data_IF_402678848101
#
_entry.id   IF_402678848101
#
_cell.length_a   1.000
_cell.length_b   1.000
_cell.length_c   1.000
_cell.angle_alpha   90.00
_cell.angle_beta   90.00
_cell.angle_gamma   90.00
#
_symmetry.space_group_name_H-M   'P 1'
#
loop_
_entity.id
_entity.type
_entity.pdbx_description
1 polymer ?
#
# COMPACT_ATOMS: atom_id res chain seq x y z
N UNK A 1 23.89 11.22 -8.00
CA UNK A 1 22.34 11.37 -7.37
C UNK A 1 22.21 10.48 -6.56
N UNK A 2 21.45 10.22 -5.38
CA UNK A 2 20.76 9.51 -4.59
C UNK A 2 19.26 9.40 -4.58
N UNK A 3 18.46 8.02 -4.90
CA UNK A 3 17.10 8.12 -5.49
C UNK A 3 16.22 6.82 -4.46
N UNK A 4 15.26 7.41 -3.75
CA UNK A 4 15.07 6.54 -3.14
C UNK A 4 13.41 5.47 -4.09
N UNK A 5 13.16 4.27 -4.17
CA UNK A 5 12.07 3.57 -5.05
C UNK A 5 11.40 3.80 -3.89
N UNK A 6 10.11 4.83 -4.30
CA UNK A 6 8.63 4.30 -3.69
C UNK A 6 7.77 3.42 -4.32
N UNK A 7 8.32 3.16 -5.55
CA UNK A 7 7.55 2.57 -6.62
C UNK A 7 8.49 1.76 -7.63
N UNK A 8 7.82 1.45 -8.72
CA UNK A 8 8.63 0.86 -9.50
C UNK A 8 9.13 1.76 -10.91
N UNK A 9 8.09 2.91 -10.61
CA UNK A 9 8.58 3.91 -12.00
C UNK A 9 10.00 4.51 -12.32
N UNK A 10 10.97 4.38 -11.58
CA UNK A 10 12.35 4.62 -12.02
C UNK A 10 13.04 3.21 -12.52
N UNK A 11 12.15 2.17 -12.90
CA UNK A 11 12.90 0.87 -12.91
C UNK A 11 12.07 -0.06 -14.62
N UNK A 12 10.47 1.01 -14.51
CA UNK A 12 9.75 0.77 -15.64
C UNK A 12 9.79 1.73 -16.67
N UNK A 13 8.96 1.22 -17.69
CA UNK A 13 8.91 2.12 -18.74
C UNK A 13 7.44 2.96 -18.68
N UNK A 14 7.19 3.29 -17.43
CA UNK A 14 6.05 4.02 -17.09
C UNK A 14 5.53 4.03 -15.90
N UNK A 15 5.06 2.98 -15.72
CA UNK A 15 4.09 2.03 -14.82
C UNK A 15 5.05 2.26 -12.61
N UNK A 16 3.93 2.80 -11.84
CA UNK A 16 4.39 2.90 -10.94
C UNK A 16 4.39 1.89 -10.40
N UNK A 17 3.17 0.62 -10.53
CA UNK A 17 3.45 -0.62 -10.07
C UNK A 17 3.37 -1.91 -11.46
N UNK A 18 3.59 -2.97 -11.84
CA UNK A 18 3.59 -3.43 -12.93
C UNK A 18 1.87 -5.02 -12.55
N UNK A 19 2.19 -4.93 -11.58
CA UNK A 19 1.22 -6.46 -11.25
C UNK A 19 1.71 -7.54 -11.46
N UNK A 20 1.25 -8.20 -12.59
CA UNK A 20 1.81 -9.84 -12.95
C UNK A 20 2.92 -9.43 -14.46
N UNK A 21 2.70 -8.01 -14.64
CA UNK A 21 3.95 -7.80 -15.82
C UNK A 21 5.11 -7.96 -15.28
N UNK A 22 5.89 -8.24 -16.28
CA UNK A 22 7.50 -8.69 -15.74
C UNK A 22 8.20 -7.97 -16.78
N UNK A 23 7.41 -7.11 -17.76
CA UNK A 23 8.39 -6.85 -19.24
C UNK A 23 9.52 -5.97 -18.66
N UNK A 24 9.71 -5.37 -17.46
CA UNK A 24 10.49 -4.37 -16.85
C UNK A 24 12.09 -4.77 -16.88
N UNK A 25 12.14 -6.13 -16.63
CA UNK A 25 13.59 -7.27 -16.70
C UNK A 25 13.62 -7.09 -18.25
N UNK A 26 13.24 -7.09 -19.71
CA UNK A 26 13.01 -6.97 -20.46
C UNK A 26 13.65 -5.90 -21.71
N UNK A 27 12.82 -4.77 -20.71
CA UNK A 27 13.32 -3.37 -21.61
C UNK A 27 11.61 -2.66 -21.70
N UNK A 28 10.01 -3.46 -21.66
CA UNK A 28 9.02 -2.83 -20.95
C UNK A 28 8.68 -2.70 -23.22
N UNK A 29 7.65 -2.51 -23.43
CA UNK A 29 7.20 -2.11 -25.07
C UNK A 29 5.72 -3.54 -24.67
N UNK A 30 4.85 -3.35 -25.87
CA UNK A 30 3.67 -3.98 -25.70
C UNK A 30 2.51 -4.11 -24.56
N UNK A 31 2.77 -2.40 -23.77
CA UNK A 31 2.26 -2.83 -22.60
C UNK A 31 0.95 -2.81 -22.54
N UNK A 32 0.54 -4.19 -21.77
CA UNK A 32 -0.75 -4.38 -21.07
C UNK A 32 -1.50 -3.00 -20.58
N UNK A 33 -0.82 -2.29 -19.72
CA UNK A 33 -1.98 -1.00 -19.30
C UNK A 33 -1.82 -0.05 -20.49
N UNK A 34 -1.61 -0.10 -21.42
CA UNK A 34 -2.05 1.00 -23.05
C UNK A 34 -2.60 0.12 -23.79
N UNK A 35 -3.05 -1.21 -23.52
CA UNK A 35 -3.72 -1.69 -24.63
C UNK A 35 -2.62 -2.65 -25.54
N UNK A 36 -1.05 -2.93 -25.35
CA UNK A 36 -0.52 -4.04 -25.66
C UNK A 36 -0.01 -4.06 -27.30
N UNK A 37 -0.39 -2.77 -27.70
CA UNK A 37 -0.01 -2.08 -29.67
C UNK A 37 1.23 -2.57 -29.62
N UNK A 38 1.66 -1.79 -30.73
CA UNK A 38 2.94 -1.14 -30.85
C UNK A 38 3.36 -0.08 -30.44
N UNK A 39 2.75 0.52 -29.70
CA UNK A 39 3.78 1.19 -28.86
C UNK A 39 5.00 1.61 -28.26
N UNK A 40 5.79 2.23 -28.66
CA UNK A 40 7.63 2.43 -28.31
C UNK A 40 7.85 3.60 -27.30
N UNK A 41 6.66 3.92 -26.84
CA UNK A 41 6.45 4.99 -25.87
C UNK A 41 7.74 4.53 -24.29
N UNK A 42 7.25 3.15 -24.27
CA UNK A 42 7.60 2.71 -22.42
C UNK A 42 8.79 2.42 -22.78
N UNK A 43 9.36 1.59 -23.96
CA UNK A 43 10.45 1.02 -24.25
C UNK A 43 11.66 2.36 -24.61
N UNK A 44 11.10 3.13 -24.95
CA UNK A 44 11.92 4.48 -25.49
C UNK A 44 12.46 5.30 -24.11
N UNK A 45 11.21 4.81 -23.18
CA UNK A 45 11.23 5.98 -21.27
C UNK A 45 12.59 4.71 -21.10
N UNK A 46 12.58 3.54 -21.41
CA UNK A 46 13.48 2.28 -20.19
C UNK A 46 14.73 3.14 -21.04
N UNK A 47 14.98 2.96 -22.23
CA UNK A 47 16.43 3.72 -23.13
C UNK A 47 16.30 4.80 -22.77
N UNK A 48 15.97 5.75 -22.39
CA UNK A 48 15.96 6.90 -22.17
C UNK A 48 16.66 6.94 -20.70
N UNK A 49 15.80 6.50 -19.26
CA UNK A 49 16.31 6.09 -18.22
C UNK A 49 17.93 5.41 -18.56
N UNK A 50 18.12 4.53 -18.94
CA UNK A 50 19.62 3.55 -19.31
C UNK A 50 20.37 4.72 -19.52
N UNK A 51 20.31 5.15 -20.08
CA UNK A 51 20.87 6.28 -20.78
C UNK A 51 21.26 7.91 -20.04
N UNK A 52 20.54 7.99 -19.29
CA UNK A 52 20.86 9.14 -18.39
C UNK A 52 20.61 9.13 -17.04
N UNK A 53 20.78 7.81 -16.04
CA UNK A 53 21.15 7.62 -14.96
C UNK A 53 22.51 6.93 -15.02
N UNK A 54 23.31 8.09 -14.20
CA UNK A 54 24.84 7.86 -14.75
C UNK A 54 25.05 6.99 -13.50
N UNK A 55 26.14 6.51 -13.63
CA UNK A 55 27.21 5.42 -13.58
C UNK A 55 27.06 5.67 -11.88
N UNK A 56 27.40 6.52 -11.17
CA UNK A 56 27.07 6.69 -9.62
C UNK A 56 26.23 6.98 -8.94
N UNK A 57 25.09 6.55 -9.53
CA UNK A 57 23.85 6.69 -9.19
C UNK A 57 23.46 6.17 -8.21
N UNK A 58 22.92 6.02 -6.76
CA UNK A 58 22.80 5.22 -6.23
C UNK A 58 21.45 5.03 -6.29
N UNK A 59 20.75 3.96 -5.81
CA UNK A 59 18.67 4.10 -5.79
C UNK A 59 18.48 3.38 -4.18
N UNK A 60 17.90 3.20 -3.80
CA UNK A 60 17.71 2.91 -2.20
C UNK A 60 15.81 2.45 -2.35
N UNK A 61 15.47 1.50 -2.36
CA UNK A 61 14.84 0.96 -2.30
C UNK A 61 14.36 0.54 -0.69
N UNK A 62 12.59 0.95 -1.23
CA UNK A 62 12.40 1.12 0.54
C UNK A 62 11.67 -0.51 1.12
N UNK A 63 12.13 -1.84 0.11
CA UNK A 63 11.92 -2.89 0.48
C UNK A 63 12.61 -4.28 -0.35
N UNK A 64 13.27 -4.96 0.45
CA UNK A 64 13.46 -6.18 -0.24
C UNK A 64 12.63 -6.65 -1.34
N UNK A 65 11.63 -6.57 -1.66
CA UNK A 65 10.48 -6.94 -2.83
C UNK A 65 11.23 -6.06 -3.74
N UNK A 66 10.75 -4.76 -3.90
CA UNK A 66 11.22 -3.53 -4.47
C UNK A 66 12.73 -3.40 -5.05
N UNK A 67 13.91 -4.19 -4.35
CA UNK A 67 15.06 -4.18 -4.21
C UNK A 67 15.60 -5.41 -5.85
N UNK A 68 14.82 -6.56 -5.17
CA UNK A 68 14.64 -7.44 -6.12
C UNK A 68 14.13 -7.40 -7.66
N UNK A 69 12.89 -6.73 -7.91
CA UNK A 69 12.52 -6.21 -8.94
C UNK A 69 13.01 -5.17 -9.51
N UNK A 70 13.56 -4.58 -8.89
CA UNK A 70 14.88 -3.06 -9.69
C UNK A 70 16.14 -3.76 -10.24
N UNK A 71 17.11 -5.02 -9.66
CA UNK A 71 18.00 -5.50 -10.07
C UNK A 71 17.67 -6.40 -10.99
N UNK A 72 16.40 -6.80 -11.33
CA UNK A 72 15.91 -7.34 -12.39
C UNK A 72 15.67 -6.79 -13.46
N UNK A 73 15.28 -5.65 -13.59
CA UNK A 73 15.20 -4.27 -14.25
C UNK A 73 16.01 -4.18 -15.30
N UNK A 74 15.72 -4.21 -16.75
CA UNK A 74 17.04 -3.50 -17.86
C UNK A 74 17.56 -2.03 -17.32
N UNK A 75 16.66 -1.06 -16.78
CA UNK A 75 17.17 -0.07 -16.18
C UNK A 75 18.35 0.16 -14.99
N UNK A 76 17.56 -1.03 -13.83
CA UNK A 76 18.82 -0.71 -12.57
C UNK A 76 19.57 -1.97 -12.43
N UNK A 77 19.36 -2.82 -13.12
CA UNK A 77 20.37 -3.98 -13.15
C UNK A 77 21.65 -3.95 -13.01
N UNK A 78 22.46 -3.17 -13.60
CA UNK A 78 23.86 -2.71 -12.73
C UNK A 78 23.93 -1.31 -12.15
N UNK A 79 23.57 -1.03 -11.28
CA UNK A 79 23.32 0.20 -10.63
C UNK A 79 23.38 -0.27 -9.32
N UNK A 80 23.85 0.84 -7.93
CA UNK A 80 24.06 0.48 -6.74
C UNK A 80 22.80 0.61 -6.29
N UNK A 81 22.02 -0.67 -5.89
CA UNK A 81 20.62 -0.71 -5.20
C UNK A 81 20.73 -1.36 -3.92
N UNK A 82 20.04 -0.09 -2.81
CA UNK A 82 20.67 -0.53 -1.47
C UNK A 82 19.20 -0.73 -0.73
N UNK A 83 19.10 -1.32 0.40
CA UNK A 83 17.72 -1.46 0.91
C UNK A 83 18.00 -0.35 2.03
N UNK A 84 16.84 0.38 2.47
CA UNK A 84 16.75 1.33 3.45
C UNK A 84 15.21 1.33 3.98
N UNK A 85 14.71 0.44 4.62
CA UNK A 85 13.05 0.68 4.79
C UNK A 85 12.32 1.85 5.49
N UNK A 86 11.15 1.91 5.21
CA UNK A 86 10.82 2.84 5.49
C UNK A 86 10.46 2.97 7.08
N UNK A 87 10.43 4.40 7.89
CA UNK A 87 10.43 3.79 9.58
C UNK A 87 9.47 4.70 10.00
N UNK A 88 8.56 4.32 11.19
CA UNK A 88 7.45 5.21 11.78
C UNK A 88 8.53 5.98 13.29
N UNK A 89 7.90 7.05 13.70
CA UNK A 89 8.20 7.75 14.73
C UNK A 89 7.43 7.25 16.02
N UNK A 90 8.58 6.18 16.67
CA UNK A 90 8.22 5.46 17.76
C UNK A 90 7.78 6.35 18.33
N UNK A 91 7.94 7.59 19.27
CA UNK A 91 7.09 8.60 19.95
C UNK A 91 5.95 9.24 19.99
N UNK A 92 5.59 9.03 18.33
CA UNK A 92 4.11 9.36 18.48
C UNK A 92 3.24 7.90 18.52
N UNK A 93 3.70 6.92 17.80
CA UNK A 93 3.13 5.66 17.55
C UNK A 93 3.36 4.71 18.61
N UNK A 94 2.91 4.78 19.46
CA UNK A 94 3.04 3.69 21.13
C UNK A 94 1.55 3.29 21.51
N UNK A 95 2.09 1.84 21.79
CA UNK A 95 0.68 1.53 22.97
C UNK A 95 0.13 2.08 23.47
N UNK A 96 -1.34 2.25 23.55
CA UNK A 96 -1.71 2.78 24.99
C UNK A 96 -2.42 2.10 25.16
N UNK A 97 -3.09 2.00 26.48
CA UNK A 97 -3.70 1.31 27.30
C UNK A 97 -5.37 1.21 26.54
N UNK A 98 -5.38 -0.35 26.15
CA UNK A 98 -6.42 -0.46 25.33
C UNK A 98 -8.41 -0.12 25.57
N UNK A 99 -8.29 -0.28 26.41
CA UNK A 99 -9.64 0.09 26.84
C UNK A 99 -10.31 1.90 26.88
N UNK A 100 -9.13 2.70 27.10
CA UNK A 100 -9.09 3.96 27.12
C UNK A 100 -9.03 4.48 25.81
N UNK A 101 -8.45 3.50 24.62
CA UNK A 101 -8.41 3.91 23.20
C UNK A 101 -9.67 3.77 22.86
N UNK A 102 -10.01 2.68 23.12
CA UNK A 102 -11.76 2.14 22.58
C UNK A 102 -12.56 2.99 23.03
N UNK A 103 -12.69 4.02 23.90
CA UNK A 103 -13.78 4.91 24.65
C UNK A 103 -13.48 5.98 24.22
N UNK A 104 -12.08 6.48 24.20
CA UNK A 104 -11.57 7.59 23.15
C UNK A 104 -12.70 7.59 21.68
N UNK A 105 -12.44 6.75 21.26
CA UNK A 105 -12.60 6.23 20.16
C UNK A 105 -14.70 6.08 19.68
N UNK A 106 -15.07 5.37 21.11
CA UNK A 106 -16.44 5.15 21.11
C UNK A 106 -16.67 4.06 19.89
N UNK A 107 -15.55 3.21 20.23
CA UNK A 107 -15.22 1.59 20.37
C UNK A 107 -15.83 0.82 20.97
N UNK A 108 -16.34 -0.44 21.00
CA UNK A 108 -17.11 -1.62 21.92
C UNK A 108 -15.94 -1.81 22.76
N UNK A 109 -16.68 -2.05 24.05
CA UNK A 109 -14.91 -2.16 24.94
C UNK A 109 -14.71 -3.90 24.75
N UNK A 110 -16.49 -4.69 24.48
CA UNK A 110 -16.01 -6.24 24.89
C UNK A 110 -16.54 -6.64 23.70
N UNK A 111 -15.74 -6.32 21.89
CA UNK A 111 -16.09 -6.68 21.12
C UNK A 111 -14.37 -7.42 20.59
N UNK A 112 -14.21 -8.03 19.73
CA UNK A 112 -13.32 -8.14 18.80
C UNK A 112 -12.76 -7.05 18.08
N UNK A 113 -12.04 -6.19 18.02
CA UNK A 113 -11.89 -5.53 17.18
C UNK A 113 -10.39 -4.74 15.81
N UNK A 114 -10.97 -4.87 15.10
CA UNK A 114 -10.21 -5.38 13.84
C UNK A 114 -10.00 -4.18 13.16
N UNK A 115 -9.22 -3.44 13.08
CA UNK A 115 -8.10 -2.25 11.98
C UNK A 115 -7.75 -2.44 10.59
N UNK A 116 -8.64 -1.68 9.77
CA UNK A 116 -7.71 -1.75 8.58
C UNK A 116 -7.95 -0.39 8.00
N UNK A 117 -6.74 -0.06 7.21
CA UNK A 117 -7.09 1.48 6.79
C UNK A 117 -6.26 1.73 5.17
N UNK A 118 -6.30 2.26 4.33
CA UNK A 118 -6.47 2.66 3.19
C UNK A 118 -6.66 4.10 2.74
N UNK A 119 -5.65 4.99 2.10
CA UNK A 119 -5.93 6.43 1.48
C UNK A 119 -7.46 6.40 0.83
N UNK A 120 -8.19 4.99 0.25
CA UNK A 120 -8.74 5.06 0.08
C UNK A 120 -9.10 3.40 -0.48
N UNK A 121 -10.57 2.85 0.77
CA UNK A 121 -10.53 1.82 0.89
C UNK A 121 -11.23 0.87 -0.09
N UNK A 122 -11.70 1.58 -1.06
CA UNK A 122 -12.23 1.08 -2.71
C UNK A 122 -11.63 0.71 -3.49
N UNK A 123 -9.77 1.38 -3.48
CA UNK A 123 -9.01 0.36 -4.61
C UNK A 123 -8.64 -0.78 -4.60
N UNK A 124 -8.53 -1.18 -5.67
CA UNK A 124 -8.50 -2.65 -6.01
C UNK A 124 -7.11 -2.99 -5.80
N UNK A 125 -5.98 -2.29 -5.74
CA UNK A 125 -4.95 -2.35 -5.26
C UNK A 125 -4.65 -3.00 -4.04
N UNK A 126 -5.48 -2.26 -3.19
CA UNK A 126 -5.67 -2.21 -1.82
C UNK A 126 -6.29 -3.54 -1.09
N UNK A 127 -7.08 -4.58 -2.34
CA UNK A 127 -7.64 -5.52 -2.09
C UNK A 127 -9.16 -5.28 -1.32
N UNK A 128 -9.66 -4.16 -2.09
CA UNK A 128 -10.90 -3.51 -2.12
C UNK A 128 -12.25 -5.15 -2.17
N UNK A 129 -11.96 -5.98 -3.22
CA UNK A 129 -12.87 -7.13 -3.19
C UNK A 129 -12.71 -8.14 -1.66
N UNK A 130 -11.40 -8.36 -1.56
CA UNK A 130 -11.34 -9.00 -0.49
C UNK A 130 -11.78 -8.50 0.89
N UNK A 131 -11.71 -7.28 0.88
CA UNK A 131 -12.31 -6.60 2.25
C UNK A 131 -13.50 -6.68 2.08
N UNK A 132 -13.91 -6.44 0.73
CA UNK A 132 -15.78 -6.36 0.66
C UNK A 132 -16.20 -7.84 1.02
N UNK A 133 -15.29 -8.93 0.52
CA UNK A 133 -16.12 -10.34 0.66
C UNK A 133 -15.93 -10.52 2.58
N UNK A 134 -14.84 -10.27 3.37
CA UNK A 134 -14.87 -10.23 4.32
C UNK A 134 -16.11 -9.74 5.49
N UNK A 135 -16.09 -8.24 4.82
CA UNK A 135 -17.36 -7.64 5.65
C UNK A 135 -18.37 -7.81 5.07
N UNK A 136 -18.90 -8.73 4.54
CA UNK A 136 -19.86 -9.28 3.71
C UNK A 136 -20.34 -10.76 4.78
N UNK A 137 -19.21 -11.62 5.00
CA UNK A 137 -19.19 -12.57 5.46
C UNK A 137 -19.58 -12.67 7.25
N UNK A 138 -18.99 -11.19 7.79
CA UNK A 138 -18.85 -11.12 9.38
C UNK A 138 -19.62 -10.01 9.57
N UNK A 139 -20.81 -9.32 8.58
CA UNK A 139 -21.83 -8.52 8.65
C UNK A 139 -22.40 -8.64 9.80
N UNK A 140 -23.29 -9.80 10.32
CA UNK A 140 -24.32 -9.87 11.53
C UNK A 140 -23.48 -10.37 12.51
N UNK A 141 -21.73 -10.82 12.44
CA UNK A 141 -21.23 -10.96 13.53
C UNK A 141 -20.75 -10.42 15.14
N UNK A 142 -21.65 -10.49 16.04
CA UNK A 142 -22.14 -9.69 17.28
C UNK A 142 -20.92 -9.43 18.00
N UNK A 143 -19.75 -10.55 18.06
CA UNK A 143 -18.25 -10.75 18.82
C UNK A 143 -17.22 -9.76 17.61
N UNK A 144 -17.34 -9.69 16.59
CA UNK A 144 -16.42 -8.62 15.68
C UNK A 144 -17.01 -7.11 15.51
N UNK A 145 -16.09 -6.29 15.84
CA UNK A 145 -16.51 -4.77 15.40
C UNK A 145 -15.71 -4.44 14.53
N UNK A 146 -15.42 -3.86 12.92
CA UNK A 146 -14.66 -3.45 12.19
C UNK A 146 -14.30 -1.69 12.60
N UNK A 147 -13.31 -1.25 12.30
CA UNK A 147 -12.55 -0.27 12.89
C UNK A 147 -11.66 0.46 11.75
N UNK A 148 -12.69 0.94 10.23
CA UNK A 148 -12.02 1.60 8.76
C UNK A 148 -11.88 2.66 8.96
N UNK A 149 -10.24 2.93 8.24
CA UNK A 149 -10.08 4.32 8.23
C UNK A 149 -9.10 4.62 6.69
N UNK A 150 -9.81 6.19 5.89
CA UNK A 150 -9.77 6.02 4.63
C UNK A 150 -10.77 6.99 4.08
N UNK A 151 -10.90 7.19 2.85
CA UNK A 151 -11.75 7.29 2.07
C UNK A 151 -12.24 6.46 1.57
N UNK A 152 -14.07 6.40 0.78
CA UNK A 152 -14.41 5.25 0.24
C UNK A 152 -15.05 4.18 0.85
N UNK A 153 -15.47 4.25 2.41
CA UNK A 153 -16.15 3.41 3.02
C UNK A 153 -17.69 2.89 2.42
N UNK A 154 -18.08 3.41 1.38
CA UNK A 154 -19.72 3.77 0.98
C UNK A 154 -19.41 2.77 -0.21
N UNK A 155 -18.05 3.28 -0.82
CA UNK A 155 -17.81 2.31 -2.33
C UNK A 155 -17.21 1.52 -1.79
N UNK A 156 -16.46 0.55 -0.73
CA UNK A 156 -16.24 -0.32 -0.67
C UNK A 156 -17.39 -1.33 0.00
N UNK A 157 -18.49 -0.83 0.95
CA UNK A 157 -19.90 -1.52 1.52
C UNK A 157 -20.84 -0.68 1.70
N UNK A 158 -22.07 -0.96 1.00
CA UNK A 158 -23.47 -0.20 1.43
C UNK A 158 -24.10 -1.29 1.24
N UNK A 159 -25.44 -1.27 2.01
CA UNK A 159 -25.38 -0.63 3.41
C UNK A 159 -23.89 -1.01 4.40
N UNK A 160 -23.50 -0.13 5.12
CA UNK A 160 -22.43 -0.03 6.03
C UNK A 160 -23.08 -0.97 7.15
N UNK A 161 -22.48 -2.26 7.51
CA UNK A 161 -22.96 -2.98 8.47
C UNK A 161 -22.90 -1.71 9.77
N UNK A 162 -23.47 -2.77 10.92
CA UNK A 162 -23.86 -1.72 12.12
C UNK A 162 -22.37 -2.38 12.55
N UNK A 163 -21.75 -3.10 12.63
CA UNK A 163 -20.62 -3.29 13.08
C UNK A 163 -19.02 -3.05 12.65
N UNK A 164 -19.48 -1.84 12.16
CA UNK A 164 -18.51 -1.40 11.59
C UNK A 164 -18.79 0.54 11.75
N UNK A 165 -17.27 1.29 12.29
CA UNK A 165 -17.19 2.41 12.31
C UNK A 165 -15.93 2.80 11.24
N UNK A 166 -16.63 3.97 10.85
CA UNK A 166 -15.73 4.68 10.23
C UNK A 166 -15.00 6.01 10.31
N UNK A 167 -14.48 6.21 10.76
CA UNK A 167 -12.78 6.89 10.65
C UNK A 167 -12.85 8.39 9.75
N UNK A 168 -12.97 7.86 8.46
CA UNK A 168 -12.53 8.79 7.49
C UNK A 168 -11.09 9.01 6.93
N UNK A 169 -10.87 9.97 6.69
CA UNK A 169 -9.50 10.16 6.36
C UNK A 169 -8.22 10.37 7.49
N UNK A 170 -7.53 9.68 8.55
CA UNK A 170 -7.08 10.77 9.38
C UNK A 170 -5.65 10.81 8.76
N UNK A 171 -5.23 12.24 9.18
CA UNK A 171 -4.19 13.42 9.33
C UNK A 171 -3.12 13.30 10.75
N UNK A 172 -4.00 13.60 12.37
CA UNK A 172 -3.54 13.17 13.20
C UNK A 172 -3.23 11.70 13.42
N UNK A 173 -1.70 11.93 14.11
CA UNK A 173 -0.67 11.00 14.66
C UNK A 173 -1.98 10.49 15.70
N UNK A 174 -1.92 10.69 16.55
CA UNK A 174 -2.76 11.00 17.74
C UNK A 174 -4.15 10.12 17.61
N UNK A 175 -5.08 10.17 16.49
CA UNK A 175 -6.52 9.41 16.21
C UNK A 175 -5.69 8.26 16.07
N UNK A 176 -4.26 8.02 14.84
CA UNK A 176 -3.99 6.92 14.17
C UNK A 176 -3.08 5.80 15.29
N UNK A 177 -2.87 6.16 15.87
CA UNK A 177 -2.45 6.06 17.17
C UNK A 177 -3.42 5.27 18.43
N UNK A 178 -4.55 5.86 18.63
CA UNK A 178 -5.26 5.34 19.19
C UNK A 178 -6.05 3.83 18.43
N UNK A 179 -6.49 4.50 17.27
CA UNK A 179 -6.66 3.42 16.57
C UNK A 179 -6.02 2.24 16.51
N UNK A 180 -4.50 2.01 16.33
CA UNK A 180 -4.04 0.92 16.07
C UNK A 180 -3.64 0.22 18.24
N UNK A 181 -4.05 1.03 18.64
CA UNK A 181 -4.33 0.70 20.43
C UNK A 181 -5.36 -0.02 20.86
N UNK A 182 -6.17 0.46 20.02
CA UNK A 182 -7.96 0.11 20.27
C UNK A 182 -8.10 -1.52 19.33
N UNK A 183 -7.30 -2.04 18.71
CA UNK A 183 -7.38 -3.13 17.59
C UNK A 183 -6.57 -3.97 18.35
N UNK A 184 -7.66 -5.27 18.23
CA UNK A 184 -7.29 -6.58 18.36
C UNK A 184 -5.57 -6.93 17.42
N UNK A 185 -5.90 -6.55 16.49
CA UNK A 185 -5.75 -6.58 15.00
C UNK A 185 -5.86 -6.24 13.83
N UNK A 186 -4.63 -5.89 12.65
CA UNK A 186 -4.95 -5.24 11.86
C UNK A 186 -4.64 -5.61 10.84
N UNK A 187 -5.33 -6.04 9.50
CA UNK A 187 -5.51 -6.07 8.53
C UNK A 187 -5.49 -5.37 6.89
N UNK A 188 -4.78 -5.61 6.25
CA UNK A 188 -4.13 -5.30 5.27
C UNK A 188 -4.27 -6.32 3.90
N UNK A 189 -5.30 -6.19 2.91
CA UNK A 189 -5.56 -7.37 2.22
C UNK A 189 -4.88 -6.73 0.98
N UNK A 190 -3.70 -6.05 0.35
CA UNK A 190 -3.38 -5.58 -0.09
C UNK A 190 -2.85 -6.34 -1.23
N UNK A 191 -3.06 -6.17 -2.55
CA UNK A 191 -2.67 -7.18 -3.43
C UNK A 191 -1.07 -6.48 -4.20
N UNK A 192 -0.96 -5.57 -3.71
CA UNK A 192 0.06 -4.74 -4.75
C UNK A 192 1.03 -3.40 -3.58
N UNK A 193 1.78 -3.95 -2.66
CA UNK A 193 2.44 -2.28 -1.68
C UNK A 193 4.20 -2.67 -2.09
N UNK A 194 4.96 -1.22 -2.00
CA UNK A 194 6.00 -1.09 -2.10
C UNK A 194 6.96 -1.31 -0.84
N UNK A 195 5.86 -1.26 0.23
CA UNK A 195 6.74 -1.55 1.97
C UNK A 195 5.56 -1.98 2.54
N UNK A 196 4.45 -1.15 2.93
CA UNK A 196 3.55 -1.23 3.88
C UNK A 196 2.04 -0.53 4.08
#
# INVERSE_FOLDING_TARGET
MVWTLRDMWPFTGGCHFSGTCEKYASGCGQCPILGGGEETITSEDVAFKVKHYGPQSVFVAISETIAEQARKSTVLRERDIRVIPNSVEMSQLRAMDKAQARSALGLPANKFVIASGALNLADPRKGADIMRHILSVYRDDKNVHWCLFGKGLAELVDPVPENCTGFGLIRDDVILNQIYSAADVFVMPSLQESFG
#
